data_IF_225179682184
#
_entry.id   IF_225179682184
#
_cell.length_a   1.000
_cell.length_b   1.000
_cell.length_c   1.000
_cell.angle_alpha   90.00
_cell.angle_beta   90.00
_cell.angle_gamma   90.00
#
_symmetry.space_group_name_H-M   'P 1'
#
loop_
_entity.id
_entity.type
_entity.pdbx_description
1 polymer ?
#
# COMPACT_ATOMS: atom_id res chain seq x y z
N UNK A 1 31.54 -7.80 43.92
CA UNK A 1 30.15 -7.43 44.16
C UNK A 1 30.04 -6.84 42.87
N UNK A 2 30.85 -6.16 42.25
CA UNK A 2 31.23 -5.77 40.89
C UNK A 2 30.59 -6.76 39.57
N UNK A 3 30.92 -8.00 39.68
CA UNK A 3 30.89 -9.26 38.75
C UNK A 3 29.43 -9.46 39.12
N UNK A 4 29.11 -9.53 40.06
CA UNK A 4 27.49 -9.78 40.24
C UNK A 4 26.37 -8.75 39.96
N UNK A 5 27.00 -7.37 39.88
CA UNK A 5 25.93 -6.47 38.72
C UNK A 5 26.29 -6.17 37.69
N UNK A 6 27.12 -6.89 37.23
CA UNK A 6 27.35 -6.34 35.54
C UNK A 6 26.64 -7.75 34.70
N UNK A 7 26.44 -9.06 35.94
CA UNK A 7 26.03 -10.33 34.90
C UNK A 7 24.15 -9.86 35.62
N UNK A 8 24.01 -9.06 36.26
CA UNK A 8 23.04 -8.82 36.55
C UNK A 8 21.96 -7.58 35.37
N UNK A 9 22.81 -6.70 35.07
CA UNK A 9 22.83 -5.89 34.22
C UNK A 9 22.33 -6.59 33.08
N UNK A 10 23.27 -7.63 32.43
CA UNK A 10 23.04 -8.49 31.21
C UNK A 10 22.48 -9.08 31.15
N UNK A 11 21.74 -9.94 31.96
CA UNK A 11 20.07 -10.80 32.05
C UNK A 11 18.95 -9.88 31.98
N UNK A 12 18.94 -8.21 32.45
CA UNK A 12 17.88 -7.91 32.39
C UNK A 12 18.03 -7.19 30.57
N UNK A 13 18.94 -6.56 30.07
CA UNK A 13 19.32 -6.57 28.88
C UNK A 13 18.74 -7.65 27.79
N UNK A 14 18.75 -8.38 28.13
CA UNK A 14 18.75 -9.85 27.15
C UNK A 14 17.23 -10.08 27.49
N UNK A 15 16.13 -9.70 28.67
CA UNK A 15 15.12 -9.59 29.00
C UNK A 15 14.23 -8.88 27.95
N UNK A 16 14.68 -7.89 28.21
CA UNK A 16 14.48 -6.49 27.14
C UNK A 16 15.04 -6.47 25.89
N UNK A 17 15.15 -7.31 25.65
CA UNK A 17 15.26 -7.82 23.88
C UNK A 17 14.40 -8.71 23.44
N UNK A 18 14.08 -9.81 24.72
CA UNK A 18 13.45 -10.67 24.03
C UNK A 18 11.81 -10.53 23.97
N UNK A 19 11.54 -9.39 24.58
CA UNK A 19 9.74 -8.95 24.39
C UNK A 19 9.43 -8.41 23.33
N UNK A 20 10.06 -8.34 21.55
CA UNK A 20 9.39 -7.75 20.76
C UNK A 20 8.29 -8.96 20.99
N UNK A 21 7.25 -9.09 21.19
CA UNK A 21 6.58 -9.94 21.21
C UNK A 21 5.82 -10.76 19.87
N UNK A 22 6.37 -11.02 19.48
CA UNK A 22 5.56 -12.12 17.93
C UNK A 22 4.03 -12.28 18.94
N UNK A 23 3.22 -11.34 18.29
CA UNK A 23 1.74 -11.59 18.38
C UNK A 23 1.62 -13.04 17.25
N UNK A 24 1.46 -13.68 17.22
CA UNK A 24 1.33 -14.97 16.48
C UNK A 24 0.26 -15.43 16.95
N UNK A 25 -0.58 -14.38 15.90
CA UNK A 25 -2.44 -14.40 16.29
C UNK A 25 -2.20 -15.47 15.12
N UNK A 26 -3.27 -16.70 15.33
CA UNK A 26 -3.68 -17.64 14.66
C UNK A 26 -4.50 -17.47 12.92
N UNK A 27 -3.06 -17.72 11.69
CA UNK A 27 -3.81 -17.92 11.16
C UNK A 27 -4.15 -19.07 10.27
N UNK A 28 -5.29 -19.63 10.92
CA UNK A 28 -6.08 -20.58 9.93
C UNK A 28 -5.73 -20.44 8.57
N UNK A 29 -4.96 -21.81 7.73
CA UNK A 29 -4.85 -21.60 6.53
C UNK A 29 -5.49 -20.77 5.63
N UNK A 30 -5.07 -19.64 5.50
CA UNK A 30 -5.24 -18.58 4.36
C UNK A 30 -5.04 -19.13 3.47
N UNK A 31 -5.49 -19.29 2.18
CA UNK A 31 -5.13 -19.96 0.38
C UNK A 31 -4.31 -19.10 -0.23
N UNK A 32 -3.52 -19.50 -0.48
CA UNK A 32 -2.79 -19.21 -1.47
C UNK A 32 -2.73 -17.85 -2.75
N UNK A 33 -3.36 -17.11 -1.85
CA UNK A 33 -4.11 -15.89 -3.11
C UNK A 33 -3.51 -14.85 -2.08
N UNK A 34 -2.30 -14.39 -1.86
CA UNK A 34 -2.08 -13.09 -1.65
C UNK A 34 -2.27 -12.30 -2.18
N UNK A 35 -3.33 -10.81 -1.61
CA UNK A 35 -3.82 -9.93 -2.20
C UNK A 35 -3.31 -8.93 -1.85
N UNK A 36 -2.62 -7.29 -2.64
CA UNK A 36 -2.59 -6.43 -1.57
C UNK A 36 -3.49 -5.64 -1.04
N UNK A 37 -3.09 -5.20 0.39
CA UNK A 37 -3.96 -4.93 1.18
C UNK A 37 -3.01 -3.33 1.75
N UNK A 38 -2.33 -3.31 1.26
CA UNK A 38 -1.17 -2.17 1.72
C UNK A 38 -0.19 -1.24 0.95
N UNK A 39 0.20 -0.02 1.07
CA UNK A 39 1.18 0.71 0.69
C UNK A 39 1.90 1.42 1.41
N UNK A 40 3.21 0.84 1.78
CA UNK A 40 3.74 0.94 2.97
C UNK A 40 3.36 0.91 4.33
N UNK A 41 2.61 1.63 5.08
CA UNK A 41 1.91 2.02 6.12
C UNK A 41 0.75 2.11 6.08
N UNK A 42 0.48 2.16 4.97
CA UNK A 42 -1.12 2.64 4.72
C UNK A 42 -1.62 1.42 4.40
N UNK A 43 -2.91 1.34 5.25
CA UNK A 43 -3.71 -0.59 5.33
C UNK A 43 -4.66 0.04 4.55
N UNK A 44 -5.67 -0.52 3.97
CA UNK A 44 -7.03 -0.98 3.40
C UNK A 44 -7.58 -0.71 4.63
N UNK A 45 -9.00 -0.06 4.87
CA UNK A 45 -9.87 0.29 6.27
C UNK A 45 -8.94 0.56 7.30
N UNK A 46 -8.15 0.44 7.20
CA UNK A 46 -6.96 1.18 8.91
C UNK A 46 -7.34 2.78 8.80
N UNK A 47 -7.66 3.27 9.81
CA UNK A 47 -7.85 4.47 10.50
C UNK A 47 -6.38 4.83 11.43
N UNK A 48 -5.72 3.74 12.43
CA UNK A 48 -4.25 4.17 12.49
C UNK A 48 -3.47 4.60 11.66
N UNK A 49 -3.03 4.24 10.52
CA UNK A 49 -1.90 5.07 9.64
C UNK A 49 -2.22 6.28 9.73
N UNK A 50 -3.61 7.25 9.89
CA UNK A 50 -3.80 8.52 9.57
C UNK A 50 -3.51 9.51 10.74
N UNK A 51 -3.65 8.40 11.94
CA UNK A 51 -3.47 9.67 12.79
C UNK A 51 -2.48 10.47 13.12
N UNK A 52 -1.26 10.47 12.38
CA UNK A 52 0.25 10.61 12.56
C UNK A 52 0.05 12.27 11.00
N UNK A 53 -1.08 12.11 10.21
CA UNK A 53 -1.13 12.77 9.14
C UNK A 53 -2.07 13.87 9.54
N UNK A 54 -1.52 15.10 9.45
CA UNK A 54 -2.33 16.44 9.50
C UNK A 54 -2.58 16.76 8.33
N UNK A 55 -4.31 15.93 7.83
CA UNK A 55 -4.77 16.81 6.84
C UNK A 55 -6.45 17.72 6.98
N UNK A 56 -5.84 18.74 5.91
CA UNK A 56 -6.30 20.16 5.48
C UNK A 56 -7.40 19.80 4.63
N UNK A 57 -8.79 20.86 4.90
CA UNK A 57 -9.91 20.69 4.11
C UNK A 57 -9.51 20.94 2.29
N UNK A 58 -8.22 21.43 2.14
CA UNK A 58 -7.89 21.34 1.12
C UNK A 58 -6.80 20.50 0.49
N UNK A 59 -6.63 19.70 1.18
CA UNK A 59 -6.06 18.15 0.59
C UNK A 59 -6.79 17.10 0.45
N UNK A 60 -8.42 17.37 0.96
CA UNK A 60 -9.44 16.49 0.61
C UNK A 60 -9.73 16.82 -0.52
N UNK A 61 -10.09 15.65 -1.46
CA UNK A 61 -10.65 15.75 -3.14
C UNK A 61 -11.07 15.22 -3.51
N UNK A 62 -12.09 15.78 -4.26
CA UNK A 62 -13.60 15.45 -4.51
C UNK A 62 -13.49 14.68 -6.25
N UNK A 63 -13.14 13.86 -6.89
CA UNK A 63 -12.91 13.57 -7.95
C UNK A 63 -14.27 12.57 -8.67
N UNK A 64 -14.54 13.20 -9.84
CA UNK A 64 -15.97 12.76 -10.29
C UNK A 64 -15.89 11.00 -10.45
N UNK A 65 -14.92 10.65 -10.69
CA UNK A 65 -14.24 8.68 -11.44
C UNK A 65 -13.82 8.05 -10.16
N UNK A 66 -13.04 9.00 -9.31
CA UNK A 66 -12.48 7.94 -8.27
C UNK A 66 -13.18 8.41 -6.64
N UNK A 67 -14.58 8.98 -6.95
CA UNK A 67 -14.66 9.40 -5.59
C UNK A 67 -14.02 10.66 -4.64
N UNK A 68 -14.57 10.85 -3.35
CA UNK A 68 -13.80 11.66 -2.21
C UNK A 68 -12.73 10.84 -2.43
N UNK A 69 -11.43 11.74 -1.38
CA UNK A 69 -9.89 11.33 -1.06
C UNK A 69 -8.84 12.09 -1.23
N UNK A 70 -7.77 11.42 -0.42
CA UNK A 70 -6.83 12.06 -0.39
C UNK A 70 -5.45 11.90 -1.21
N UNK A 71 -4.68 12.66 -1.30
CA UNK A 71 -3.28 12.48 -2.55
C UNK A 71 -2.10 12.26 -1.62
N UNK A 72 -1.02 11.58 -1.96
CA UNK A 72 0.24 11.68 -0.89
C UNK A 72 1.36 11.88 -2.31
N UNK A 73 2.76 12.49 -2.33
CA UNK A 73 3.46 11.86 -3.07
C UNK A 73 4.55 11.31 -2.56
N UNK A 74 5.79 10.85 -2.60
CA UNK A 74 6.96 10.17 -2.09
C UNK A 74 7.99 11.73 -1.96
N UNK A 75 9.06 11.40 -1.42
CA UNK A 75 9.76 12.20 -1.11
C UNK A 75 10.53 13.50 -1.83
N UNK A 76 10.44 12.90 -3.21
CA UNK A 76 10.65 13.27 -4.80
C UNK A 76 9.82 13.90 -5.89
N UNK A 77 8.54 14.18 -5.60
CA UNK A 77 7.88 14.21 -6.37
C UNK A 77 7.54 13.50 -7.34
N UNK A 78 7.74 12.06 -7.10
CA UNK A 78 8.37 11.10 -8.40
C UNK A 78 7.18 10.00 -8.67
N UNK A 79 6.47 10.04 -7.37
CA UNK A 79 4.83 8.77 -7.15
C UNK A 79 4.04 9.59 -6.66
N UNK A 80 2.59 9.43 -7.21
CA UNK A 80 1.68 9.58 -6.64
C UNK A 80 0.80 8.95 -6.01
N UNK A 81 0.08 8.85 -4.41
CA UNK A 81 -0.67 8.04 -4.08
C UNK A 81 -2.02 8.61 -3.91
N UNK A 82 -3.45 8.28 -4.79
CA UNK A 82 -4.27 8.75 -4.25
C UNK A 82 -5.50 7.27 -3.36
N UNK A 83 -5.97 8.03 -2.28
CA UNK A 83 -6.53 7.10 -1.41
C UNK A 83 -7.99 7.17 -1.45
N UNK A 84 -8.90 6.36 -1.92
CA UNK A 84 -10.11 6.87 -1.67
C UNK A 84 -11.14 6.24 -0.30
N UNK A 85 -11.61 7.35 -0.31
CA UNK A 85 -12.49 7.25 0.95
C UNK A 85 -13.24 6.20 1.16
N UNK A 86 -13.99 5.42 1.95
CA UNK A 86 -14.86 4.41 2.48
C UNK A 86 -16.07 5.21 1.90
N UNK A 87 -16.86 5.25 1.56
CA UNK A 87 -18.44 5.36 1.44
C UNK A 87 -19.12 5.40 2.57
N UNK A 88 -19.43 5.56 3.47
CA UNK A 88 -20.33 5.48 4.81
C UNK A 88 -19.24 4.83 5.79
N UNK A 89 -18.06 4.99 5.63
CA UNK A 89 -17.14 4.09 6.77
C UNK A 89 -16.92 5.82 7.55
N UNK A 90 -15.81 4.87 8.39
CA UNK A 90 -14.98 6.04 9.31
C UNK A 90 -14.61 6.86 9.45
N UNK A 91 -14.35 7.78 9.69
CA UNK A 91 -13.44 9.67 9.48
C UNK A 91 -11.95 8.96 9.11
N UNK A 92 -11.42 9.24 8.23
CA UNK A 92 -10.02 8.59 7.47
C UNK A 92 -10.03 7.00 6.95
N UNK A 93 -10.87 6.70 7.13
CA UNK A 93 -11.20 5.37 5.84
C UNK A 93 -11.28 5.02 4.78
N UNK A 94 -9.78 5.01 4.41
CA UNK A 94 -9.65 4.60 2.56
C UNK A 94 -9.91 3.32 2.59
N UNK A 95 -10.68 2.81 1.14
CA UNK A 95 -10.65 1.83 0.73
C UNK A 95 -10.59 1.42 -0.64
N UNK A 96 -9.51 1.95 -1.46
CA UNK A 96 -9.00 1.69 -2.86
C UNK A 96 -8.01 2.59 -2.44
N UNK A 97 -6.89 2.43 -3.25
CA UNK A 97 -5.49 2.90 -3.25
C UNK A 97 -5.23 3.07 -5.27
N UNK A 98 -4.85 4.10 -5.80
CA UNK A 98 -4.02 4.34 -6.61
C UNK A 98 -3.14 5.03 -6.70
N UNK A 99 -2.14 4.24 -7.42
CA UNK A 99 -0.66 4.82 -7.67
C UNK A 99 0.17 4.83 -8.67
N UNK A 100 0.91 6.48 -8.95
CA UNK A 100 0.84 6.49 -10.50
C UNK A 100 2.41 7.07 -10.46
N UNK A 101 3.51 6.75 -11.61
CA UNK A 101 4.57 7.17 -11.76
C UNK A 101 4.32 9.03 -11.73
N UNK A 102 3.76 9.92 -11.63
CA UNK A 102 4.17 11.31 -11.56
C UNK A 102 2.50 11.64 -10.95
N UNK A 103 2.84 13.15 -10.56
CA UNK A 103 1.60 13.64 -9.99
C UNK A 103 0.72 14.53 -10.86
N UNK A 104 -0.55 13.79 -10.86
CA UNK A 104 -1.16 14.10 -12.22
C UNK A 104 -1.72 15.91 -11.78
N UNK A 105 -1.23 16.69 -12.88
CA UNK A 105 -1.67 18.50 -12.35
C UNK A 105 -2.60 18.55 -12.03
N UNK A 106 -4.16 18.17 -12.06
CA UNK A 106 -5.41 18.46 -11.83
C UNK A 106 -5.36 18.48 -10.04
N UNK A 107 -4.21 17.88 -9.40
CA UNK A 107 -4.00 17.38 -8.30
C UNK A 107 -2.92 17.96 -7.47
N UNK A 108 -1.77 19.10 -8.51
CA UNK A 108 -0.89 19.71 -7.89
C UNK A 108 -1.50 20.87 -6.70
N UNK A 109 -1.04 21.21 -5.24
CA UNK A 109 -0.97 22.01 -4.65
C UNK A 109 -2.19 21.52 -3.78
N UNK A 110 -2.53 20.04 -3.77
CA UNK A 110 -3.49 19.22 -3.02
C UNK A 110 -2.97 18.21 -2.21
N UNK A 111 -1.55 17.84 -2.70
CA UNK A 111 -1.33 16.29 -2.37
C UNK A 111 0.36 17.04 -1.09
N UNK A 112 0.28 15.85 -0.71
CA UNK A 112 0.46 16.00 0.89
C UNK A 112 1.75 14.96 0.91
N UNK A 113 3.08 15.69 0.93
CA UNK A 113 4.41 14.86 0.58
C UNK A 113 4.54 14.18 1.78
N UNK A 114 5.22 12.69 1.56
CA UNK A 114 5.54 12.17 2.56
C UNK A 114 7.34 11.91 2.63
N UNK A 115 7.65 11.13 3.75
CA UNK A 115 9.03 11.30 3.80
C UNK A 115 9.44 9.90 2.92
N UNK A 116 8.64 9.36 2.34
CA UNK A 116 9.09 7.63 1.66
C UNK A 116 9.72 8.01 0.21
N UNK A 117 10.84 7.39 0.01
CA UNK A 117 11.55 7.33 -0.75
C UNK A 117 10.29 6.87 -2.03
N UNK A 118 9.88 5.49 -2.02
CA UNK A 118 9.05 5.22 -2.92
C UNK A 118 7.78 4.48 -2.06
N UNK A 119 6.93 4.32 -2.57
CA UNK A 119 5.27 3.42 -2.69
C UNK A 119 5.62 2.11 -3.12
N UNK A 120 5.61 1.25 -1.83
CA UNK A 120 5.88 -0.43 -2.32
C UNK A 120 4.41 -0.95 -1.70
N UNK A 121 3.64 -2.18 -2.19
CA UNK A 121 2.60 -2.70 -2.25
C UNK A 121 3.62 -3.69 -1.21
N UNK A 122 2.12 -4.13 -0.06
CA UNK A 122 2.28 -5.51 0.72
C UNK A 122 2.79 -6.77 0.37
N UNK A 123 2.84 -6.60 -1.04
CA UNK A 123 3.08 -7.84 -1.74
C UNK A 123 4.74 -7.65 -2.24
N UNK A 124 5.21 -6.28 -2.50
CA UNK A 124 6.75 -5.82 -3.02
C UNK A 124 6.65 -5.40 -4.12
N UNK A 125 5.86 -4.81 -4.73
CA UNK A 125 5.20 -4.34 -6.35
C UNK A 125 5.37 -2.76 -5.88
N UNK A 126 6.21 -2.08 -6.31
CA UNK A 126 6.27 -0.48 -6.80
C UNK A 126 6.72 -0.39 -8.44
N UNK A 127 6.35 0.72 -8.59
CA UNK A 127 6.71 1.52 -9.48
C UNK A 127 8.15 1.42 -10.51
N UNK A 128 8.43 0.77 -11.61
CA UNK A 128 9.58 1.05 -11.90
C UNK A 128 9.58 -0.97 -12.29
N UNK A 129 8.77 -1.48 -11.38
CA UNK A 129 9.20 -3.30 -11.35
C UNK A 129 8.80 -3.75 -12.70
N UNK A 130 10.09 -4.67 -12.87
CA UNK A 130 9.86 -5.62 -14.07
C UNK A 130 8.99 -6.39 -14.51
N UNK A 131 8.56 -6.67 -15.62
CA UNK A 131 7.21 -8.04 -16.13
C UNK A 131 7.79 -9.08 -15.11
N UNK A 132 9.18 -9.96 -15.13
CA UNK A 132 10.14 -10.78 -14.43
C UNK A 132 9.79 -10.40 -12.98
N UNK A 133 10.32 -9.84 -12.61
CA UNK A 133 9.91 -9.23 -11.14
C UNK A 133 8.42 -9.96 -10.48
N UNK A 134 7.75 -9.03 -11.41
CA UNK A 134 6.01 -9.31 -11.16
C UNK A 134 5.55 -11.01 -11.23
N UNK A 135 5.83 -11.46 -12.11
CA UNK A 135 5.42 -12.86 -12.43
C UNK A 135 6.24 -13.47 -11.27
N UNK A 136 7.35 -13.12 -10.93
CA UNK A 136 8.48 -14.54 -10.34
C UNK A 136 7.94 -14.60 -8.91
N UNK A 137 6.93 -12.91 -8.13
CA UNK A 137 6.26 -12.81 -7.19
C UNK A 137 5.22 -13.16 -6.68
N UNK A 138 4.37 -12.99 -7.81
CA UNK A 138 2.99 -13.18 -8.41
C UNK A 138 2.45 -14.57 -8.65
N UNK A 139 3.43 -15.25 -8.92
CA UNK A 139 2.97 -16.72 -10.05
C UNK A 139 2.31 -17.52 -9.38
N UNK A 140 1.64 -17.27 -8.36
CA UNK A 140 0.33 -18.14 -7.75
C UNK A 140 -0.86 -17.42 -8.42
N UNK A 141 -1.49 -16.38 -8.85
CA UNK A 141 -2.46 -15.96 -9.34
C UNK A 141 -2.55 -15.62 -10.99
N UNK A 142 -4.20 -16.17 -11.23
CA UNK A 142 -4.48 -15.92 -12.92
C UNK A 142 -4.86 -14.57 -12.85
N UNK A 143 -4.25 -14.02 -13.51
CA UNK A 143 -4.39 -12.94 -14.00
C UNK A 143 -5.48 -12.62 -15.28
N UNK A 144 -6.30 -11.75 -15.23
CA UNK A 144 -7.17 -11.24 -16.81
C UNK A 144 -5.78 -10.44 -17.09
N UNK A 145 -5.53 -11.06 -18.70
CA UNK A 145 -4.73 -9.61 -19.41
C UNK A 145 -4.99 -9.47 -20.39
N UNK A 146 -4.94 -7.85 -20.85
CA UNK A 146 -5.10 -7.29 -21.83
C UNK A 146 -3.87 -6.39 -22.42
N UNK A 147 -3.82 -6.62 -23.67
CA UNK A 147 -3.00 -6.03 -24.55
C UNK A 147 -3.69 -4.66 -25.35
N UNK A 148 -2.98 -3.35 -24.84
CA UNK A 148 -3.31 -2.16 -25.86
C UNK A 148 -1.64 -1.54 -26.20
N UNK A 149 -1.63 -1.39 -27.60
CA UNK A 149 -0.29 -0.75 -28.12
C UNK A 149 0.31 -1.45 -27.45
N UNK A 150 1.79 -0.28 -26.57
CA UNK A 150 2.84 -0.85 -25.45
C UNK A 150 2.54 -1.13 -24.29
N UNK A 151 1.18 -1.14 -24.07
CA UNK A 151 0.72 -1.48 -22.64
C UNK A 151 0.03 -2.22 -22.46
N UNK A 152 0.28 -3.05 -21.52
CA UNK A 152 0.03 -5.07 -20.42
C UNK A 152 -0.92 -4.67 -19.55
N UNK A 153 -2.05 -5.16 -19.09
CA UNK A 153 -2.68 -4.74 -18.23
C UNK A 153 -3.23 -6.41 -17.41
N UNK A 154 -2.67 -6.22 -16.81
CA UNK A 154 -2.82 -7.23 -15.31
C UNK A 154 -4.21 -7.12 -15.01
N UNK A 155 -5.29 -7.86 -14.56
CA UNK A 155 -6.31 -7.29 -13.56
C UNK A 155 -6.88 -8.93 -12.60
N UNK A 156 -7.59 -8.63 -11.53
CA UNK A 156 -7.94 -9.38 -10.83
C UNK A 156 -9.08 -8.87 -9.87
N UNK A 157 -9.91 -9.81 -10.10
CA UNK A 157 -11.11 -9.08 -9.30
C UNK A 157 -11.59 -10.54 -8.47
N UNK A 158 -12.11 -10.15 -7.15
CA UNK A 158 -12.78 -11.64 -6.56
C UNK A 158 -14.36 -10.97 -6.08
N UNK A 159 -15.38 -11.34 -6.55
CA UNK A 159 -16.52 -10.84 -6.27
C UNK A 159 -17.20 -11.24 -4.95
N UNK A 160 -16.94 -12.15 -4.03
CA UNK A 160 -16.65 -12.31 -2.95
C UNK A 160 -16.18 -11.85 -1.85
N UNK A 161 -15.15 -11.12 -2.09
CA UNK A 161 -14.48 -10.45 -1.03
C UNK A 161 -14.81 -8.49 -1.32
N UNK A 162 -14.84 -8.65 -2.90
CA UNK A 162 -15.59 -7.41 -3.60
C UNK A 162 -14.16 -6.55 -3.71
N UNK A 163 -12.86 -7.20 -3.85
CA UNK A 163 -11.76 -7.01 -4.26
C UNK A 163 -11.59 -6.94 -5.55
N UNK A 164 -10.60 -5.64 -5.88
CA UNK A 164 -10.28 -5.77 -7.47
C UNK A 164 -8.76 -5.08 -7.39
N UNK A 165 -7.94 -5.63 -8.05
CA UNK A 165 -6.75 -5.44 -8.38
C UNK A 165 -6.43 -5.14 -9.77
N UNK A 166 -5.64 -4.02 -10.22
CA UNK A 166 -4.96 -3.94 -11.70
C UNK A 166 -3.35 -3.28 -11.41
N UNK A 167 -2.84 -3.63 -12.12
CA UNK A 167 -1.16 -3.62 -12.39
C UNK A 167 -1.04 -3.28 -14.00
N UNK A 168 -0.60 -1.81 -14.36
CA UNK A 168 -0.24 -1.38 -15.84
C UNK A 168 0.99 -1.36 -16.18
N UNK A 169 1.64 -2.15 -17.01
CA UNK A 169 2.83 -2.25 -17.53
C UNK A 169 2.98 -0.93 -19.09
N UNK A 170 3.83 -0.42 -19.06
CA UNK A 170 4.33 0.36 -20.44
C UNK A 170 5.50 -0.21 -20.75
N UNK A 171 5.43 -1.01 -21.92
CA UNK A 171 6.96 -2.06 -21.89
C UNK A 171 7.52 -2.64 -21.05
N UNK A 172 8.47 -2.77 -20.27
CA UNK A 172 8.62 -3.96 -19.40
C UNK A 172 8.64 -3.41 -18.23
N UNK A 173 8.22 -1.96 -17.54
CA UNK A 173 7.99 -1.30 -16.36
C UNK A 173 6.62 -1.11 -16.10
N UNK A 174 6.61 -1.39 -14.54
CA UNK A 174 5.11 -1.41 -13.93
C UNK A 174 5.35 0.41 -14.02
N UNK A 175 3.82 0.95 -14.34
CA UNK A 175 3.42 2.45 -13.95
C UNK A 175 2.65 2.59 -13.81
N UNK A 176 1.66 1.72 -13.43
CA UNK A 176 0.56 1.87 -12.70
C UNK A 176 -0.13 0.68 -11.66
N UNK A 177 -0.28 1.21 -10.11
CA UNK A 177 -1.18 0.03 -9.50
C UNK A 177 -2.05 0.62 -9.09
N UNK A 178 -3.29 -0.10 -9.45
CA UNK A 178 -4.56 -0.10 -8.25
C UNK A 178 -5.09 -1.00 -7.65
N UNK A 179 -5.36 -1.05 -6.26
CA UNK A 179 -6.35 -2.52 -5.51
C UNK A 179 -6.88 -1.35 -4.53
N UNK A 180 -7.86 -2.79 -3.95
CA UNK A 180 -9.09 -2.15 -3.09
C UNK A 180 -10.21 -2.83 -3.21
N UNK A 181 -10.96 -2.36 -2.60
CA UNK A 181 -12.44 -2.87 -2.43
C UNK A 181 -13.39 -1.83 -3.42
N UNK A 182 -14.26 -2.35 -3.82
CA UNK A 182 -15.01 -2.06 -5.03
C UNK A 182 -16.20 -2.40 -4.38
N UNK A 183 -17.45 -1.80 -4.60
CA UNK A 183 -18.65 -1.55 -4.39
C UNK A 183 -19.68 -1.57 -5.33
#
# INVERSE_FOLDING_TARGET
MEKVKLILTLICSIVLLSSCGKHTTHSKDMSDNKIDTAINNFVLRDTSCMRAIKIQKGNIIEDFYKGEGICFSNSNDTEFLYMVKEMGGYENQYCYFYLLDSVPPAYEGKVIKLPDSNFVTSQGWHLGSTKEEFMGKGGGKKFNVNHVNDKTLYSYTDSTELYSCKYLFQGNRLCQIEFGYTW
#
